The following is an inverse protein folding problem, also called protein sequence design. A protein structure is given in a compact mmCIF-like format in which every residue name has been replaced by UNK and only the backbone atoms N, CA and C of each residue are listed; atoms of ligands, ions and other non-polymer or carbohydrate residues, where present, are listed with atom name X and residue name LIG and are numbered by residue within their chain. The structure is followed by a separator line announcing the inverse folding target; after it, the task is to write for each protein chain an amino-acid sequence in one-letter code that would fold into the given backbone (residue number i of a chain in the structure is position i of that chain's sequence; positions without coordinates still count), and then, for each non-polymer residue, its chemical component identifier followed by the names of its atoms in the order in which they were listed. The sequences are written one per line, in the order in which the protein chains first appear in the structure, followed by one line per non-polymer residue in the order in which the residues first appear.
data_IF_588376642436
#
_entry.id   IF_588376642436
#
_cell.length_a   1.000
_cell.length_b   1.000
_cell.length_c   1.000
_cell.angle_alpha   90.00
_cell.angle_beta   90.00
_cell.angle_gamma   90.00
#
_symmetry.space_group_name_H-M   'P 1'
#
loop_
_entity.id
_entity.type
_entity.pdbx_description
1 polymer ?
#
# COMPACT_ATOMS: atom_id res chain seq x y z
N UNK A 1 10.64 -5.30 -28.23
CA UNK A 1 10.34 -4.54 -27.64
C UNK A 1 11.17 -3.73 -26.76
N UNK A 2 12.07 -3.30 -27.20
CA UNK A 2 12.84 -2.85 -25.56
C UNK A 2 12.28 -2.64 -24.83
N UNK A 3 12.04 -2.99 -23.66
CA UNK A 3 11.44 -2.29 -22.00
C UNK A 3 12.54 -2.08 -21.43
N UNK A 4 13.94 -1.79 -21.80
CA UNK A 4 15.06 -0.76 -21.05
C UNK A 4 14.35 0.67 -21.47
N UNK A 5 13.71 0.78 -22.51
CA UNK A 5 13.56 2.21 -22.64
C UNK A 5 12.14 3.25 -22.04
N UNK A 6 11.70 2.32 -21.35
CA UNK A 6 10.37 2.79 -20.24
C UNK A 6 10.77 2.28 -19.13
N UNK A 7 12.11 2.22 -18.63
CA UNK A 7 12.03 1.42 -17.24
C UNK A 7 11.84 2.84 -15.95
N UNK A 8 11.64 4.11 -16.67
CA UNK A 8 11.17 5.38 -15.57
C UNK A 8 9.47 4.97 -15.31
N UNK A 9 9.19 4.28 -15.80
CA UNK A 9 7.61 4.28 -15.75
C UNK A 9 7.47 2.50 -15.79
N UNK A 10 8.31 1.72 -15.69
CA UNK A 10 8.41 0.36 -15.18
C UNK A 10 7.61 -0.17 -14.27
N UNK A 11 7.05 -0.81 -13.43
CA UNK A 11 6.64 -1.73 -12.19
C UNK A 11 8.47 -2.16 -11.58
N UNK A 12 8.47 -1.71 -10.33
CA UNK A 12 9.79 -2.20 -9.33
C UNK A 12 9.84 -3.46 -9.31
N UNK A 13 10.98 -4.56 -9.78
CA UNK A 13 10.79 -5.99 -9.95
C UNK A 13 12.20 -6.14 -9.13
N UNK A 14 12.26 -7.51 -8.49
CA UNK A 14 13.66 -7.67 -7.60
C UNK A 14 13.88 -6.64 -7.21
N UNK A 15 15.46 -6.37 -7.40
CA UNK A 15 16.26 -5.82 -7.27
C UNK A 15 15.96 -3.56 -7.26
N UNK A 16 14.97 -3.68 -8.00
CA UNK A 16 14.86 -2.46 -7.51
C UNK A 16 13.68 -2.03 -6.68
N UNK A 17 12.97 -3.17 -6.24
CA UNK A 17 12.31 -3.27 -5.00
C UNK A 17 13.14 -2.38 -3.87
N UNK A 18 13.95 -3.36 -3.79
CA UNK A 18 14.78 -2.91 -2.40
C UNK A 18 15.58 -1.89 -2.41
N UNK A 19 16.14 -1.25 -3.45
CA UNK A 19 16.68 -0.42 -3.52
C UNK A 19 15.70 1.10 -3.69
N UNK A 20 14.73 1.25 -4.10
CA UNK A 20 13.53 1.71 -3.63
C UNK A 20 12.75 1.71 -2.30
N UNK A 21 12.95 0.50 -1.86
CA UNK A 21 12.85 1.06 0.11
C UNK A 21 13.69 1.29 1.10
N UNK A 22 15.15 1.20 0.68
CA UNK A 22 16.26 1.75 0.94
C UNK A 22 16.33 3.20 0.47
N UNK A 23 16.22 3.77 -0.32
CA UNK A 23 15.43 5.33 -0.83
C UNK A 23 14.44 6.02 0.41
N UNK A 24 13.67 5.35 0.63
CA UNK A 24 12.27 5.54 1.63
C UNK A 24 13.21 5.50 3.10
N UNK A 25 13.88 4.58 3.56
CA UNK A 25 14.46 4.59 4.77
C UNK A 25 14.84 5.33 4.79
N UNK A 26 16.06 5.95 3.80
CA UNK A 26 16.94 7.13 3.86
C UNK A 26 16.17 8.71 4.34
N UNK A 27 15.17 8.55 3.98
CA UNK A 27 14.47 9.62 3.55
C UNK A 27 13.38 9.99 5.12
N UNK A 28 13.55 9.57 6.35
CA UNK A 28 12.65 9.29 7.32
C UNK A 28 11.92 10.61 7.51
N UNK A 29 12.19 12.04 7.22
CA UNK A 29 11.72 13.37 7.63
C UNK A 29 10.38 13.21 6.46
N UNK A 30 10.96 12.55 5.46
CA UNK A 30 9.87 12.44 4.37
C UNK A 30 8.61 11.90 4.71
N UNK A 31 8.48 10.76 5.38
CA UNK A 31 7.56 10.00 6.39
C UNK A 31 7.23 10.39 7.50
N UNK A 32 7.90 10.88 8.20
CA UNK A 32 7.39 12.16 9.35
C UNK A 32 6.07 12.92 8.61
N UNK A 33 6.64 13.38 7.75
CA UNK A 33 6.27 14.55 7.30
C UNK A 33 4.40 14.23 6.10
N UNK A 34 4.76 13.02 5.66
CA UNK A 34 3.48 12.73 5.12
C UNK A 34 2.63 11.69 6.12
N UNK A 35 3.21 11.04 6.97
CA UNK A 35 2.22 10.33 8.40
C UNK A 35 1.63 11.88 8.80
N UNK A 36 2.19 12.91 8.88
CA UNK A 36 2.07 14.30 9.59
C UNK A 36 0.23 14.97 8.82
N UNK A 37 0.97 14.48 7.73
CA UNK A 37 -0.57 15.17 6.69
C UNK A 37 -1.62 14.25 6.89
N UNK A 38 -1.57 13.38 6.90
CA UNK A 38 -2.91 12.65 6.92
C UNK A 38 -3.41 11.92 8.53
N UNK A 39 -2.59 12.64 9.65
CA UNK A 39 -2.90 12.07 10.53
C UNK A 39 -2.66 13.66 11.53
N UNK A 40 -3.61 13.80 12.66
CA UNK A 40 -3.53 15.10 13.21
C UNK A 40 -2.21 14.98 13.97
N UNK A 41 -1.57 15.98 15.03
CA UNK A 41 -0.65 16.23 15.69
C UNK A 41 -0.44 17.37 16.13
N UNK A 42 -1.51 17.92 16.68
CA UNK A 42 -1.64 19.02 17.03
C UNK A 42 -0.90 18.85 18.95
N UNK A 43 -1.61 17.71 19.40
CA UNK A 43 -1.34 17.63 20.80
C UNK A 43 -0.07 16.60 21.02
N UNK A 44 0.37 16.05 22.36
CA UNK A 44 2.14 16.08 22.52
C UNK A 44 1.42 14.30 22.77
N UNK A 45 -0.04 13.74 23.12
CA UNK A 45 -0.01 12.69 23.06
C UNK A 45 -0.48 12.14 21.38
N UNK A 46 -0.52 13.04 20.33
CA UNK A 46 -0.41 12.61 18.83
C UNK A 46 0.75 12.76 18.34
N UNK A 47 1.81 13.41 18.78
CA UNK A 47 3.08 13.51 18.50
C UNK A 47 3.94 12.00 18.91
N UNK A 48 3.73 11.82 19.96
CA UNK A 48 3.69 10.79 20.42
C UNK A 48 3.29 9.35 19.66
N UNK A 49 1.97 9.38 18.93
CA UNK A 49 1.34 8.46 18.65
C UNK A 49 2.02 8.30 16.89
N UNK A 50 2.14 9.37 16.41
CA UNK A 50 2.93 9.71 15.06
C UNK A 50 4.31 9.11 15.08
N UNK A 51 5.13 8.88 16.70
CA UNK A 51 6.89 8.71 16.48
C UNK A 51 6.54 7.32 16.36
N UNK A 52 5.72 6.45 17.58
CA UNK A 52 5.57 5.49 17.74
C UNK A 52 5.25 4.15 15.99
N UNK A 53 4.30 5.21 15.09
CA UNK A 53 4.07 5.12 14.29
C UNK A 53 4.67 4.77 13.19
N UNK A 54 5.75 6.06 12.88
CA UNK A 54 7.13 6.00 12.33
C UNK A 54 8.16 5.17 12.25
N UNK A 55 8.12 4.56 13.64
CA UNK A 55 8.94 3.27 14.05
C UNK A 55 8.39 2.21 13.70
N UNK A 56 6.97 2.30 13.55
CA UNK A 56 6.55 0.87 12.98
C UNK A 56 6.54 0.46 12.01
N UNK A 57 6.44 1.30 11.03
CA UNK A 57 6.79 1.75 9.42
C UNK A 57 7.58 1.33 9.32
N UNK A 58 9.01 2.27 9.70
CA UNK A 58 9.99 1.81 9.50
C UNK A 58 10.84 0.34 9.84
N UNK A 59 10.22 -0.50 10.80
CA UNK A 59 10.59 -1.90 11.31
C UNK A 59 9.75 -2.73 9.96
N UNK A 60 8.11 -2.18 9.83
CA UNK A 60 7.95 -3.23 8.39
C UNK A 60 8.67 -2.90 6.78
N UNK A 61 8.96 -1.63 6.82
CA UNK A 61 9.67 -2.05 5.62
C UNK A 61 11.41 -2.37 5.92
N UNK A 62 11.46 -2.81 7.43
CA UNK A 62 13.46 -3.70 7.29
C UNK A 62 12.35 -4.93 6.87
N UNK A 63 11.37 -5.74 6.71
CA UNK A 63 10.99 -7.04 6.25
C UNK A 63 10.78 -7.07 4.88
N UNK A 64 10.53 -5.88 4.27
CA UNK A 64 10.17 -5.87 2.75
C UNK A 64 11.36 -6.47 2.11
N UNK A 65 11.27 -7.12 1.28
CA UNK A 65 11.80 -8.36 0.20
C UNK A 65 11.16 -8.39 -1.48
N UNK A 66 9.86 -8.36 -0.97
CA UNK A 66 9.30 -8.00 -2.18
C UNK A 66 8.21 -7.39 -2.56
N UNK A 67 7.57 -7.20 -3.83
CA UNK A 67 6.61 -6.02 -3.96
C UNK A 67 5.34 -6.80 -3.40
N UNK A 68 5.05 -7.96 -3.53
CA UNK A 68 3.92 -8.35 -2.61
C UNK A 68 3.71 -8.05 -1.10
N UNK A 69 5.35 -8.09 -0.57
CA UNK A 69 5.63 -7.77 1.11
C UNK A 69 5.59 -6.04 1.28
N UNK A 70 5.73 -5.75 0.01
CA UNK A 70 5.55 -4.36 0.54
C UNK A 70 3.90 -3.61 0.38
N UNK A 71 3.11 -4.25 -0.66
CA UNK A 71 1.60 -4.37 -0.56
C UNK A 71 1.11 -4.68 0.26
N UNK A 72 1.39 -5.87 1.32
CA UNK A 72 0.99 -6.43 2.31
C UNK A 72 1.30 -5.65 3.39
N UNK A 73 2.74 -5.32 3.71
CA UNK A 73 3.10 -4.70 5.00
C UNK A 73 2.44 -3.22 5.22
N UNK A 74 2.71 -2.48 4.22
CA UNK A 74 2.86 -1.07 4.29
C UNK A 74 1.90 -0.69 3.36
N UNK A 75 0.84 -0.85 2.35
CA UNK A 75 0.11 -0.54 1.61
C UNK A 75 -1.27 -1.04 2.34
N UNK A 76 -1.58 -2.40 2.68
CA UNK A 76 -2.56 -3.05 3.03
C UNK A 76 -2.84 -3.17 5.04
N UNK A 77 -1.36 -3.17 4.98
CA UNK A 77 -1.08 -3.60 6.39
C UNK A 77 -0.84 -2.44 7.24
N UNK A 78 -0.90 -1.04 6.56
CA UNK A 78 -0.67 0.47 7.29
C UNK A 78 -1.39 1.82 6.36
N UNK A 79 -1.77 1.80 5.23
CA UNK A 79 -2.29 2.53 4.40
C UNK A 79 -3.25 2.74 4.65
N UNK A 80 -4.04 1.91 3.79
CA UNK A 80 -5.06 1.49 3.93
C UNK A 80 -6.05 1.53 4.52
N UNK A 81 -5.77 1.01 5.67
CA UNK A 81 -6.59 0.69 7.51
C UNK A 81 -6.41 2.39 7.56
N UNK A 82 -5.59 2.83 7.52
CA UNK A 82 -5.78 4.63 7.77
C UNK A 82 -7.07 4.82 6.86
N UNK A 83 -6.45 4.66 5.59
CA UNK A 83 -7.67 5.34 5.30
C UNK A 83 -9.37 4.82 5.28
N UNK A 84 -9.61 3.78 5.37
CA UNK A 84 -10.75 3.35 6.24
C UNK A 84 -11.05 3.74 7.49
N UNK A 85 -10.13 4.06 8.69
CA UNK A 85 -10.68 4.15 9.80
C UNK A 85 -11.07 6.11 9.86
N UNK A 86 -10.27 6.25 8.63
CA UNK A 86 -10.68 8.13 8.94
C UNK A 86 -11.87 8.60 7.49
N UNK A 87 -11.96 7.86 6.43
CA UNK A 87 -12.84 8.27 5.60
C UNK A 87 -13.73 7.50 5.27
N UNK A 88 -14.39 6.13 6.05
CA UNK A 88 -15.28 5.16 5.10
C UNK A 88 -16.13 5.16 6.69
N UNK A 89 -17.23 5.13 6.70
CA UNK A 89 -18.30 4.39 7.21
C UNK A 89 -18.80 3.35 7.86
N UNK A 90 -18.33 2.62 6.59
CA UNK A 90 -18.10 1.11 6.83
C UNK A 90 -17.72 0.41 5.13
N UNK A 91 -16.72 -0.26 6.18
CA UNK A 91 -16.15 -0.92 4.60
C UNK A 91 -16.57 -2.35 4.74
N UNK A 92 -16.99 -3.37 3.68
CA UNK A 92 -17.80 -4.44 3.39
C UNK A 92 -17.41 -5.06 1.84
N UNK A 93 -17.15 -6.22 1.77
CA UNK A 93 -16.82 -7.09 0.86
C UNK A 93 -17.03 -8.35 0.57
N UNK A 94 -17.64 -8.89 -0.55
CA UNK A 94 -18.15 -10.31 -0.21
C UNK A 94 -17.44 -10.91 -1.67
N UNK A 95 -17.51 -12.47 -1.82
CA UNK A 95 -17.11 -13.08 -3.73
C UNK A 95 -16.33 -13.49 -3.30
N UNK A 96 -15.29 -12.62 -2.54
CA UNK A 96 -13.63 -13.55 -2.63
C UNK A 96 -13.54 -14.82 -2.13
N UNK A 97 -14.24 -15.55 -1.64
CA UNK A 97 -14.67 -17.43 -1.37
C UNK A 97 -14.80 -17.81 -2.87
N UNK A 98 -15.65 -17.41 -4.45
CA UNK A 98 -15.32 -17.86 -5.21
C UNK A 98 -14.07 -17.84 -5.72
N UNK A 99 -12.75 -16.77 -5.89
CA UNK A 99 -11.72 -16.56 -6.30
C UNK A 99 -10.92 -18.09 -5.95
N UNK A 100 -10.25 -18.23 -6.96
CA UNK A 100 -9.38 -19.58 -6.97
C UNK A 100 -7.59 -18.62 -6.62
N UNK A 101 -6.97 -19.10 -5.83
CA UNK A 101 -5.75 -18.49 -4.96
C UNK A 101 -4.66 -18.41 -6.36
N UNK A 102 -4.58 -19.35 -7.17
CA UNK A 102 -3.72 -19.75 -8.17
C UNK A 102 -4.26 -19.50 -9.55
N UNK A 103 -5.18 -18.89 -9.54
CA UNK A 103 -5.59 -18.43 -10.70
C UNK A 103 -5.89 -16.36 -10.77
N UNK A 104 -5.01 -16.34 -12.24
CA UNK A 104 -5.05 -15.06 -12.24
C UNK A 104 -6.23 -14.09 -12.76
N UNK A 105 -6.93 -13.18 -12.12
CA UNK A 105 -8.14 -12.50 -12.48
C UNK A 105 -7.88 -11.02 -12.96
N UNK A 106 -8.93 -10.63 -13.54
CA UNK A 106 -8.87 -9.15 -14.36
C UNK A 106 -10.01 -8.47 -13.29
N UNK A 107 -9.92 -7.45 -12.27
CA UNK A 107 -11.00 -7.33 -11.48
C UNK A 107 -10.91 -5.33 -11.95
N UNK A 108 -12.51 -5.27 -12.12
CA UNK A 108 -12.74 -4.11 -12.99
C UNK A 108 -13.55 -3.55 -12.11
N UNK A 109 -13.42 -2.01 -12.01
CA UNK A 109 -14.56 -1.08 -10.82
C UNK A 109 -15.03 0.03 -11.92
N UNK A 110 -15.80 0.75 -11.23
CA UNK A 110 -16.22 1.95 -11.64
C UNK A 110 -15.48 2.85 -11.70
N UNK A 111 -15.50 4.24 -12.17
CA UNK A 111 -14.87 5.22 -12.40
C UNK A 111 -15.08 6.50 -11.56
N UNK A 112 -15.13 5.94 -9.93
CA UNK A 112 -15.26 7.46 -9.21
C UNK A 112 -13.54 7.48 -8.68
N UNK A 113 -12.77 7.01 -7.94
CA UNK A 113 -11.60 7.13 -7.83
C UNK A 113 -10.76 6.36 -8.67
N UNK A 114 -9.76 7.09 -8.91
CA UNK A 114 -8.74 6.19 -10.02
C UNK A 114 -7.74 5.42 -9.38
N UNK A 115 -7.36 5.60 -8.18
CA UNK A 115 -6.66 5.25 -6.96
C UNK A 115 -7.10 4.19 -5.98
N UNK A 116 -8.06 4.81 -5.00
CA UNK A 116 -8.66 4.19 -3.99
C UNK A 116 -9.79 3.04 -4.62
N UNK A 117 -9.92 3.03 -5.91
CA UNK A 117 -10.84 2.02 -6.05
C UNK A 117 -10.54 0.46 -6.05
N UNK A 118 -8.86 0.65 -7.01
CA UNK A 118 -8.14 -0.20 -6.84
C UNK A 118 -7.37 -0.91 -5.50
N UNK A 119 -7.06 0.06 -4.73
CA UNK A 119 -6.26 0.04 -3.53
C UNK A 119 -7.35 -0.89 -2.28
N UNK A 120 -8.63 -0.46 -2.41
CA UNK A 120 -9.95 -1.49 -1.80
C UNK A 120 -10.13 -2.51 -2.24
N UNK A 121 -9.70 -2.79 -3.52
CA UNK A 121 -9.84 -4.33 -3.89
C UNK A 121 -8.32 -4.97 -3.75
N UNK A 122 -7.53 -4.27 -3.43
CA UNK A 122 -6.31 -5.19 -2.93
C UNK A 122 -6.58 -5.24 -1.40
N UNK A 123 -7.14 -4.09 -0.89
CA UNK A 123 -7.47 -4.62 0.69
C UNK A 123 -8.10 -5.56 0.81
N UNK A 124 -9.23 -5.90 -0.02
CA UNK A 124 -10.34 -7.01 0.26
C UNK A 124 -9.27 -8.31 -0.26
N UNK A 125 -8.33 -8.29 -1.11
CA UNK A 125 -8.07 -9.64 -1.42
C UNK A 125 -7.17 -9.87 -0.12
N UNK A 126 -6.19 -9.16 0.12
CA UNK A 126 -5.51 -9.26 1.55
C UNK A 126 -6.13 -9.96 2.61
N UNK A 127 -7.22 -9.18 3.11
CA UNK A 127 -8.27 -9.31 3.78
C UNK A 127 -8.52 -11.02 3.82
N UNK A 128 -8.81 -11.30 2.77
CA UNK A 128 -9.20 -12.83 2.27
C UNK A 128 -8.36 -14.00 1.86
N UNK A 129 -6.47 -13.35 1.74
CA UNK A 129 -5.61 -14.17 1.89
C UNK A 129 -5.29 -14.88 0.37
N UNK A 130 -5.68 -13.57 -0.73
CA UNK A 130 -5.76 -13.95 -2.30
C UNK A 130 -4.50 -13.15 -2.66
N UNK A 131 -4.42 -13.21 -3.60
CA UNK A 131 -3.38 -12.51 -4.26
C UNK A 131 -3.67 -11.11 -4.81
N UNK A 132 -2.82 -10.14 -4.44
CA UNK A 132 -2.81 -8.49 -4.53
C UNK A 132 -3.00 -8.64 -6.66
N UNK A 133 -3.55 -7.33 -6.51
CA UNK A 133 -3.78 -6.71 -8.32
C UNK A 133 -2.52 -5.84 -8.19
N UNK A 134 -1.94 -6.01 -9.68
CA UNK A 134 -0.75 -4.98 -10.18
C UNK A 134 -2.09 -3.78 -10.45
N UNK A 135 -2.16 -2.59 -9.86
CA UNK A 135 -2.46 -1.88 -10.39
C UNK A 135 -2.22 -1.17 -11.72
N UNK A 136 -3.25 -0.94 -12.82
CA UNK A 136 -3.20 -0.34 -14.04
C UNK A 136 -3.96 0.61 -14.11
N UNK A 137 -3.88 1.93 -14.34
CA UNK A 137 -4.51 2.89 -14.43
C UNK A 137 -4.35 3.77 -15.60
N UNK A 138 -5.41 4.23 -16.32
CA UNK A 138 -5.34 4.41 -17.89
C UNK A 138 -6.44 5.86 -17.87
#
# INVERSE_FOLDING_TARGET
MDLSAYRDIAPYRGQDVLDAVERVKQNVDGIVEFLGSVSPVETAQQRAALKAKVGYILKALDEVRTYDDFQRKITAGVFLPQVVENSVDEFTFSGTESLDKETAYLFVSTHRDIVLDCALIDLALDAADQMLCEMAIG
#
